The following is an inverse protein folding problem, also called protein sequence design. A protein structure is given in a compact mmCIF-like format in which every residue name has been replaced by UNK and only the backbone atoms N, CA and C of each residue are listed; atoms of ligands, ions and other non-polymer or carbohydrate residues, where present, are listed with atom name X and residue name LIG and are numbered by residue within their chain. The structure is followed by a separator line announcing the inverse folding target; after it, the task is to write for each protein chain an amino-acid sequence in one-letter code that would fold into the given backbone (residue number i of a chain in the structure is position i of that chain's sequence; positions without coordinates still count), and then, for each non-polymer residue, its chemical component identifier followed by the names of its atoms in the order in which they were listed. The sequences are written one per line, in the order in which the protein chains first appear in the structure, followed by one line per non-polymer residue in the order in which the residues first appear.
data_IF_568074642167
#
_entry.id   IF_568074642167
#
_cell.length_a   1.000
_cell.length_b   1.000
_cell.length_c   1.000
_cell.angle_alpha   90.00
_cell.angle_beta   90.00
_cell.angle_gamma   90.00
#
_symmetry.space_group_name_H-M   'P 1'
#
loop_
_entity.id
_entity.type
_entity.pdbx_description
1 polymer ?
#
# COMPACT_ATOMS: atom_id res chain seq x y z
N UNK A 1 -6.62 -8.51 12.80
CA UNK A 1 -6.86 -8.60 13.77
C UNK A 1 -6.91 -9.42 14.87
N UNK A 2 -6.00 -10.30 15.08
CA UNK A 2 -5.90 -11.03 15.96
C UNK A 2 -4.49 -11.28 17.28
N UNK A 3 -4.14 -9.93 17.21
CA UNK A 3 -2.83 -10.30 18.26
C UNK A 3 -3.22 -9.65 19.69
N UNK A 4 -2.98 -10.31 20.28
CA UNK A 4 -3.39 -9.67 21.43
C UNK A 4 -2.56 -10.02 22.57
N UNK A 5 -2.03 -8.46 23.55
CA UNK A 5 -1.32 -8.82 24.68
C UNK A 5 -1.83 -9.02 26.09
N UNK A 6 -1.13 -9.63 26.25
CA UNK A 6 -1.92 -10.01 27.92
C UNK A 6 -0.63 -9.38 28.96
N UNK A 7 -1.23 -8.67 29.88
CA UNK A 7 -0.75 -8.25 31.25
C UNK A 7 -1.30 -8.43 32.52
N UNK A 8 -0.67 -9.45 33.19
CA UNK A 8 -0.86 -9.99 34.87
C UNK A 8 0.66 -10.26 35.59
N UNK A 9 0.49 -10.24 36.30
CA UNK A 9 1.65 -10.10 37.43
C UNK A 9 1.41 -12.11 37.98
N UNK A 10 0.40 -12.58 37.59
CA UNK A 10 -0.04 -13.77 38.29
C UNK A 10 0.70 -14.58 36.58
N UNK A 11 1.61 -15.33 36.75
CA UNK A 11 2.17 -16.22 35.83
C UNK A 11 1.25 -17.42 35.21
N UNK A 12 0.54 -17.54 36.53
CA UNK A 12 -0.72 -19.06 36.84
C UNK A 12 -1.73 -18.42 35.36
N UNK A 13 -2.08 -17.42 35.45
CA UNK A 13 -3.44 -16.81 35.15
C UNK A 13 -3.42 -16.49 33.68
N UNK A 14 -1.61 -15.62 33.86
CA UNK A 14 -1.77 -15.52 31.80
C UNK A 14 -1.37 -16.84 31.27
N UNK A 15 -0.56 -18.15 31.93
CA UNK A 15 -0.73 -19.28 30.53
C UNK A 15 -2.48 -19.66 30.28
N UNK A 16 -2.97 -19.47 31.46
CA UNK A 16 -4.82 -19.88 31.09
C UNK A 16 -5.04 -19.21 29.88
N UNK A 17 -5.05 -17.92 30.15
CA UNK A 17 -5.90 -17.17 29.40
C UNK A 17 -4.88 -17.26 27.76
N UNK A 18 -3.53 -17.13 27.90
CA UNK A 18 -2.90 -17.69 26.31
C UNK A 18 -3.28 -18.54 26.21
N UNK A 19 -3.42 -20.08 26.60
CA UNK A 19 -3.70 -20.63 26.17
C UNK A 19 -5.08 -21.15 25.78
N UNK A 20 -6.37 -20.09 26.40
CA UNK A 20 -7.97 -20.14 25.77
C UNK A 20 -7.56 -19.61 25.06
N UNK A 21 -6.61 -18.41 24.50
CA UNK A 21 -7.31 -17.49 23.19
C UNK A 21 -6.16 -18.14 22.30
N UNK A 22 -4.94 -18.50 22.47
CA UNK A 22 -4.24 -19.28 21.56
C UNK A 22 -5.26 -20.36 20.69
N UNK A 23 -5.66 -21.09 21.37
CA UNK A 23 -6.57 -22.35 20.98
C UNK A 23 -8.08 -21.92 19.91
N UNK A 24 -8.04 -20.42 20.33
CA UNK A 24 -9.43 -19.94 19.70
C UNK A 24 -8.77 -19.21 18.41
N UNK A 25 -7.15 -19.29 18.30
CA UNK A 25 -6.97 -18.68 17.16
C UNK A 25 -6.14 -17.27 16.70
N UNK A 26 -6.01 -16.57 18.09
CA UNK A 26 -5.41 -15.75 18.47
C UNK A 26 -3.88 -15.46 18.91
N UNK A 27 -3.03 -14.69 18.24
CA UNK A 27 -1.35 -14.31 18.73
C UNK A 27 -1.74 -13.40 19.91
N UNK A 28 -1.01 -14.67 20.58
CA UNK A 28 -0.91 -14.01 22.43
C UNK A 28 0.32 -13.55 22.46
N UNK A 29 1.21 -12.05 23.15
CA UNK A 29 1.93 -11.67 23.95
C UNK A 29 1.67 -12.01 25.49
N UNK A 30 2.44 -12.28 26.01
CA UNK A 30 2.62 -11.88 27.37
C UNK A 30 3.63 -10.86 28.07
N UNK A 31 3.03 -10.43 29.22
CA UNK A 31 4.16 -9.58 30.15
C UNK A 31 3.17 -9.86 31.66
N UNK A 32 4.35 -9.95 32.46
CA UNK A 32 4.45 -10.20 34.02
C UNK A 32 4.39 -8.87 34.65
N UNK A 33 4.53 -7.58 34.20
CA UNK A 33 4.59 -6.85 34.95
C UNK A 33 4.16 -5.47 33.30
N UNK A 34 4.00 -3.98 33.92
CA UNK A 34 4.09 -3.04 32.86
C UNK A 34 5.22 -2.48 31.82
N UNK A 35 6.41 -2.39 33.00
CA UNK A 35 7.00 -2.13 31.70
C UNK A 35 7.85 -3.40 31.00
N UNK A 36 7.76 -4.63 31.16
CA UNK A 36 7.60 -5.90 30.75
C UNK A 36 6.94 -5.84 29.29
N UNK A 37 5.52 -5.19 29.36
CA UNK A 37 4.06 -4.81 28.28
C UNK A 37 5.12 -3.33 27.63
N UNK A 38 5.08 -2.95 28.08
CA UNK A 38 5.98 -1.25 27.64
C UNK A 38 7.16 -1.94 26.34
N UNK A 39 8.22 -2.78 27.07
CA UNK A 39 9.44 -2.95 26.00
C UNK A 39 8.96 -4.09 25.08
N UNK A 40 7.65 -4.88 24.88
CA UNK A 40 7.20 -5.65 23.94
C UNK A 40 6.28 -4.49 23.03
N UNK A 41 5.82 -3.90 23.63
CA UNK A 41 5.24 -2.58 22.58
C UNK A 41 5.67 -1.66 21.87
N UNK A 42 7.32 -1.76 21.96
CA UNK A 42 8.87 -0.34 21.24
C UNK A 42 8.68 -1.70 19.59
N UNK A 43 7.93 -2.56 19.32
CA UNK A 43 8.05 -3.13 18.34
C UNK A 43 6.97 -4.41 17.98
N UNK A 44 6.24 -4.37 18.55
CA UNK A 44 4.64 -4.68 18.63
C UNK A 44 3.37 -3.67 18.75
N UNK A 45 2.87 -4.05 17.75
CA UNK A 45 1.11 -3.26 17.94
C UNK A 45 -0.31 -4.20 17.89
N UNK A 46 -0.41 -4.04 19.00
CA UNK A 46 -1.28 -5.57 19.27
C UNK A 46 -2.99 -5.01 19.05
N UNK A 47 -3.64 -5.69 18.64
CA UNK A 47 -5.39 -5.21 18.37
C UNK A 47 -5.93 -5.44 19.45
N UNK A 48 -5.52 -5.93 20.52
CA UNK A 48 -6.61 -5.88 21.89
C UNK A 48 -5.26 -5.96 22.66
N UNK A 49 -5.26 -4.93 23.90
CA UNK A 49 -4.41 -5.13 25.25
C UNK A 49 -5.63 -5.22 26.10
N UNK A 50 -4.99 -6.75 27.14
CA UNK A 50 -5.75 -7.00 27.94
C UNK A 50 -4.59 -6.82 29.23
N UNK A 51 -5.23 -6.77 30.37
CA UNK A 51 -4.53 -6.08 31.65
C UNK A 51 -4.94 -6.82 33.15
N UNK A 52 -4.48 -7.31 33.48
CA UNK A 52 -4.72 -6.91 35.03
C UNK A 52 -4.91 -5.49 35.52
N UNK A 53 -6.01 -5.28 36.42
CA UNK A 53 -5.58 -3.61 37.17
C UNK A 53 -4.76 -3.49 38.48
N UNK A 54 -4.90 -5.03 39.24
CA UNK A 54 -3.53 -4.83 40.33
C UNK A 54 -2.46 -5.34 39.69
N UNK A 55 -1.42 -4.71 39.62
CA UNK A 55 -0.01 -5.47 39.89
C UNK A 55 0.64 -4.56 40.48
N UNK A 56 2.09 -4.88 40.81
CA UNK A 56 2.72 -4.94 41.71
C UNK A 56 3.55 -3.20 40.68
N UNK A 57 3.70 -2.06 41.57
CA UNK A 57 4.49 -1.43 41.34
C UNK A 57 3.76 0.02 40.36
N UNK A 58 2.81 -0.49 39.49
CA UNK A 58 2.48 0.26 38.37
C UNK A 58 1.38 -0.73 38.34
N UNK A 59 -0.11 0.08 38.47
CA UNK A 59 -1.42 -0.59 38.25
C UNK A 59 -1.99 -0.39 37.13
N UNK A 60 -2.80 -0.69 36.24
CA UNK A 60 -3.56 -0.84 35.07
C UNK A 60 -4.16 -0.11 34.44
N UNK A 61 -4.36 0.98 35.61
CA UNK A 61 -4.65 2.49 35.36
C UNK A 61 -3.37 3.01 34.85
N UNK A 62 -2.56 3.44 35.49
CA UNK A 62 -1.69 4.19 35.17
C UNK A 62 -0.84 3.58 33.65
N UNK A 63 -1.15 1.99 33.82
CA UNK A 63 -0.14 2.04 31.92
C UNK A 63 -1.63 2.21 31.27
N UNK A 64 -2.36 2.05 31.50
CA UNK A 64 -3.69 3.06 30.17
C UNK A 64 -3.17 4.01 29.69
N UNK A 65 -3.21 5.08 31.20
CA UNK A 65 -2.74 6.59 30.93
C UNK A 65 -1.84 7.14 30.62
N UNK A 66 -0.59 6.00 30.32
CA UNK A 66 1.08 6.10 29.37
C UNK A 66 0.55 5.73 28.39
N UNK A 67 -0.68 4.87 27.99
CA UNK A 67 -0.93 4.39 26.21
C UNK A 67 -1.63 5.69 25.67
N UNK A 68 -2.45 6.03 26.64
CA UNK A 68 -3.23 7.57 26.09
C UNK A 68 -2.37 8.50 25.85
N UNK A 69 -1.16 8.11 26.24
CA UNK A 69 -0.04 9.54 25.33
C UNK A 69 0.75 9.07 24.43
N UNK A 70 0.79 7.69 23.80
CA UNK A 70 1.20 7.62 22.87
C UNK A 70 -0.02 7.68 21.25
N UNK A 71 0.66 7.88 20.60
CA UNK A 71 -0.19 8.53 19.54
C UNK A 71 -0.62 7.00 19.14
N UNK A 72 0.44 5.76 18.74
CA UNK A 72 0.54 4.54 17.91
C UNK A 72 -1.05 3.64 19.06
N UNK A 73 -1.06 4.08 20.01
CA UNK A 73 -1.11 2.87 21.05
C UNK A 73 -2.73 3.15 21.86
N UNK A 74 -2.38 4.52 21.69
CA UNK A 74 -3.72 5.36 22.11
C UNK A 74 -5.30 4.94 21.58
N UNK A 75 -5.40 4.73 20.83
CA UNK A 75 -6.48 3.56 20.27
C UNK A 75 -6.68 2.17 20.16
N UNK A 76 -5.49 1.62 20.63
CA UNK A 76 -5.46 0.09 20.85
C UNK A 76 -6.84 -0.35 21.76
N UNK A 77 -7.75 -1.21 21.60
CA UNK A 77 -9.03 -1.60 22.39
C UNK A 77 -8.30 -2.28 23.50
N UNK A 78 -8.66 -1.50 24.92
CA UNK A 78 -7.87 -2.11 26.20
C UNK A 78 -9.22 -2.45 27.26
N UNK A 79 -8.64 -3.55 27.82
CA UNK A 79 -9.77 -4.34 28.96
C UNK A 79 -9.17 -4.81 29.93
N UNK A 80 -9.60 -4.33 30.97
CA UNK A 80 -9.72 -4.56 32.55
C UNK A 80 -10.00 -6.18 32.89
N UNK A 81 -8.77 -7.00 33.14
CA UNK A 81 -9.49 -7.61 34.24
C UNK A 81 -9.16 -7.59 35.47
N UNK A 82 -10.21 -8.06 36.55
CA UNK A 82 -10.54 -7.21 37.66
C UNK A 82 -10.99 -8.12 39.03
N UNK A 83 -10.22 -8.71 39.90
CA UNK A 83 -11.03 -9.54 40.86
C UNK A 83 -12.20 -8.40 41.95
N UNK A 84 -12.27 -7.87 41.84
CA UNK A 84 -13.60 -6.81 42.39
C UNK A 84 -14.82 -6.49 41.29
N UNK A 85 -15.68 -6.24 41.90
CA UNK A 85 -16.77 -5.76 41.79
C UNK A 85 -16.96 -4.10 42.54
N UNK A 86 -15.88 -3.87 42.32
CA UNK A 86 -16.00 -2.27 42.45
C UNK A 86 -16.66 -1.17 41.84
N UNK A 87 -17.77 -0.44 41.60
CA UNK A 87 -18.54 0.26 40.76
C UNK A 87 -17.44 1.14 40.16
N UNK A 88 -16.49 2.06 41.78
CA UNK A 88 -16.47 3.14 41.63
C UNK A 88 -14.49 3.05 40.60
N UNK A 89 -13.76 1.56 40.47
CA UNK A 89 -13.10 1.25 40.04
C UNK A 89 -13.58 1.16 38.70
N UNK A 90 -14.83 0.58 38.28
CA UNK A 90 -15.09 0.51 36.88
C UNK A 90 -15.64 1.87 36.54
N UNK A 91 -16.14 2.75 37.04
CA UNK A 91 -15.95 4.10 36.48
C UNK A 91 -14.91 4.93 36.18
N UNK A 92 -13.68 4.25 37.19
CA UNK A 92 -12.51 5.31 36.83
C UNK A 92 -11.99 4.78 35.05
N UNK A 93 -11.83 3.14 35.24
CA UNK A 93 -11.27 2.96 34.15
C UNK A 93 -12.13 3.46 33.07
N UNK A 94 -13.79 3.79 32.89
CA UNK A 94 -14.02 3.82 31.73
C UNK A 94 -13.91 5.53 31.45
N UNK A 95 -13.45 6.27 32.49
CA UNK A 95 -13.09 7.64 32.06
C UNK A 95 -11.72 7.26 31.48
N UNK A 96 -10.98 6.25 31.34
CA UNK A 96 -9.65 6.34 30.70
C UNK A 96 -9.92 5.40 29.36
N UNK A 97 -11.12 5.71 28.57
CA UNK A 97 -11.38 4.95 27.68
C UNK A 97 -11.34 3.33 27.71
N UNK A 98 -11.44 2.70 28.50
CA UNK A 98 -11.53 1.14 28.93
C UNK A 98 -12.83 0.92 27.81
N UNK A 99 -12.43 -0.04 27.21
CA UNK A 99 -14.02 -1.02 26.09
C UNK A 99 -14.65 -1.58 27.06
N UNK A 100 -14.51 -2.49 28.22
CA UNK A 100 -14.61 -2.95 29.01
C UNK A 100 -14.21 -3.74 30.49
N UNK A 101 -14.59 -3.77 31.51
CA UNK A 101 -13.73 -4.41 33.03
C UNK A 101 -14.66 -6.21 32.95
N UNK A 102 -13.61 -7.41 33.34
CA UNK A 102 -13.80 -8.30 32.59
C UNK A 102 -13.94 -8.83 34.31
N UNK A 103 -14.49 -9.43 35.05
CA UNK A 103 -14.30 -10.39 36.42
C UNK A 103 -13.20 -11.02 36.12
N UNK A 104 -12.29 -11.49 37.02
CA UNK A 104 -11.12 -12.87 36.87
C UNK A 104 -11.94 -13.91 37.27
N UNK A 105 -12.98 -13.99 38.03
CA UNK A 105 -13.77 -14.78 38.33
C UNK A 105 -14.85 -15.41 37.12
N UNK A 106 -14.43 -15.49 35.89
CA UNK A 106 -15.66 -15.65 34.96
C UNK A 106 -15.37 -17.10 34.45
N UNK A 107 -16.61 -18.15 34.06
CA UNK A 107 -15.87 -19.09 33.14
C UNK A 107 -15.04 -19.08 31.82
N UNK A 108 -13.93 -19.69 31.48
CA UNK A 108 -13.52 -19.72 30.12
C UNK A 108 -13.84 -19.35 28.82
N UNK A 109 -15.19 -19.68 28.52
CA UNK A 109 -16.31 -19.85 27.80
C UNK A 109 -16.95 -18.59 27.67
N UNK A 110 -17.34 -18.29 28.89
CA UNK A 110 -17.63 -16.36 28.67
C UNK A 110 -16.67 -15.17 28.33
N UNK A 111 -15.25 -15.44 28.90
CA UNK A 111 -14.08 -15.04 28.95
C UNK A 111 -13.88 -14.67 27.33
N UNK A 112 -14.22 -16.19 26.26
CA UNK A 112 -13.58 -15.84 25.18
C UNK A 112 -14.75 -15.66 24.02
N UNK A 113 -16.45 -15.44 24.68
CA UNK A 113 -17.59 -15.13 23.61
C UNK A 113 -17.08 -13.95 24.12
N UNK A 114 -16.83 -13.27 24.96
CA UNK A 114 -16.72 -11.74 25.80
C UNK A 114 -15.37 -10.68 24.66
N UNK A 115 -14.35 -11.29 24.74
CA UNK A 115 -13.32 -10.97 23.17
C UNK A 115 -13.85 -11.16 22.05
N UNK A 116 -14.56 -12.28 21.73
CA UNK A 116 -14.84 -12.45 20.07
C UNK A 116 -15.90 -11.37 19.88
N UNK A 117 -17.09 -11.15 20.42
CA UNK A 117 -17.62 -9.81 20.55
C UNK A 117 -16.99 -8.48 20.18
N UNK A 118 -15.97 -8.30 21.46
CA UNK A 118 -15.04 -7.18 21.16
C UNK A 118 -14.53 -7.06 20.05
N UNK A 119 -13.84 -7.89 19.72
CA UNK A 119 -12.78 -7.52 18.61
C UNK A 119 -13.87 -7.99 17.14
N UNK A 120 -14.79 -8.23 17.07
CA UNK A 120 -15.97 -8.33 16.28
C UNK A 120 -16.63 -6.88 15.77
N UNK A 121 -17.10 -6.10 16.78
CA UNK A 121 -17.41 -4.86 17.01
C UNK A 121 -16.32 -3.94 16.79
N UNK A 122 -14.64 -4.20 17.11
CA UNK A 122 -14.07 -3.44 16.67
C UNK A 122 -13.79 -3.11 15.42
N UNK A 123 -13.42 -4.42 15.15
CA UNK A 123 -13.43 -4.80 13.38
C UNK A 123 -14.64 -4.63 12.62
N UNK A 124 -15.86 -4.49 12.91
CA UNK A 124 -17.01 -4.09 11.85
C UNK A 124 -17.49 -2.14 12.43
N UNK A 125 -16.95 -1.70 13.12
CA UNK A 125 -16.92 -0.02 13.62
C UNK A 125 -15.91 0.31 12.84
N UNK A 126 -14.35 -0.34 12.36
CA UNK A 126 -13.00 -0.03 11.86
C UNK A 126 -13.54 -0.31 10.17
N UNK A 127 -14.33 -1.44 9.51
CA UNK A 127 -14.79 -1.59 8.40
C UNK A 127 -15.77 -1.10 7.78
N UNK A 128 -16.68 -0.36 8.71
CA UNK A 128 -17.75 0.65 8.54
C UNK A 128 -16.99 2.79 8.26
N UNK A 129 -16.13 2.70 9.32
CA UNK A 129 -15.79 3.78 8.79
C UNK A 129 -14.76 4.01 7.57
N UNK A 130 -14.34 3.15 7.28
CA UNK A 130 -13.91 2.53 5.91
C UNK A 130 -14.97 2.74 5.11
N UNK A 131 -15.55 2.23 4.87
CA UNK A 131 -16.68 2.11 3.93
C UNK A 131 -17.13 3.75 3.86
N UNK A 132 -17.81 4.15 5.09
CA UNK A 132 -17.87 5.79 4.72
C UNK A 132 -17.03 6.36 4.10
N UNK A 133 -15.45 6.39 4.59
CA UNK A 133 -14.43 7.08 3.76
C UNK A 133 -14.11 6.30 2.17
N UNK A 134 -14.75 5.40 1.83
CA UNK A 134 -14.74 4.86 0.43
C UNK A 134 -15.79 5.86 -0.63
N UNK A 135 -17.01 5.83 0.35
CA UNK A 135 -18.41 6.32 0.02
C UNK A 135 -18.17 7.97 -0.28
N UNK A 136 -17.41 8.60 0.83
CA UNK A 136 -16.92 9.74 -0.12
C UNK A 136 -16.07 10.09 -0.85
N UNK A 137 -14.90 9.37 -0.81
CA UNK A 137 -13.72 9.33 -2.33
C UNK A 137 -14.54 9.17 -3.68
N UNK A 138 -16.10 8.07 -3.62
CA UNK A 138 -16.59 7.80 -4.71
C UNK A 138 -17.48 9.05 -5.07
N UNK A 139 -18.05 9.32 -4.08
CA UNK A 139 -18.91 10.66 -4.40
C UNK A 139 -17.99 11.88 -5.02
N UNK A 140 -16.85 12.28 -4.26
CA UNK A 140 -15.89 13.34 -4.69
C UNK A 140 -15.16 12.78 -6.14
N UNK A 141 -15.55 11.22 -6.46
CA UNK A 141 -14.54 11.14 -8.05
C UNK A 141 -13.63 11.24 -7.76
N UNK A 142 -12.69 10.87 -6.50
CA UNK A 142 -11.41 11.02 -6.03
C UNK A 142 -11.23 9.04 -6.75
N UNK A 143 -9.93 9.48 -7.75
CA UNK A 143 -9.66 7.74 -8.33
C UNK A 143 -7.98 8.79 -8.30
N UNK A 144 -7.02 7.04 -7.85
CA UNK A 144 -5.72 6.82 -8.17
C UNK A 144 -5.35 5.96 -9.78
N UNK A 145 -6.59 5.44 -10.07
CA UNK A 145 -6.65 4.72 -11.50
C UNK A 145 -7.47 5.07 -11.95
N UNK A 146 -7.21 5.40 -13.39
CA UNK A 146 -8.55 5.97 -14.59
C UNK A 146 -9.33 5.31 -14.92
N UNK A 147 -10.07 5.45 -15.50
CA UNK A 147 -11.51 4.75 -15.80
C UNK A 147 -11.20 3.70 -17.12
N UNK A 148 -10.44 4.88 -18.26
CA UNK A 148 -10.41 4.11 -19.31
C UNK A 148 -8.83 4.87 -20.29
N UNK A 149 -8.10 4.16 -20.91
CA UNK A 149 -6.69 4.89 -21.53
C UNK A 149 -7.29 5.85 -22.41
N UNK A 150 -6.56 6.93 -22.86
CA UNK A 150 -7.01 7.55 -23.73
C UNK A 150 -6.47 7.03 -25.16
N UNK A 151 -7.33 7.52 -26.29
CA UNK A 151 -7.56 6.88 -27.25
C UNK A 151 -6.61 7.64 -28.23
N UNK A 152 -5.30 7.04 -28.76
CA UNK A 152 -4.18 7.63 -29.67
C UNK A 152 -4.35 6.84 -30.95
N UNK A 153 -3.70 7.10 -32.25
CA UNK A 153 -3.81 7.24 -33.46
C UNK A 153 -2.92 5.98 -33.77
N UNK A 154 -1.56 6.10 -33.13
CA UNK A 154 -0.25 5.18 -33.59
C UNK A 154 -0.03 4.18 -32.30
N UNK A 155 -0.60 4.08 -31.20
CA UNK A 155 -0.49 3.32 -29.86
C UNK A 155 -1.91 3.14 -29.36
N UNK A 156 -1.64 1.91 -28.81
CA UNK A 156 -2.74 1.14 -28.15
C UNK A 156 -1.94 1.28 -26.59
N UNK A 157 -2.87 1.36 -25.48
CA UNK A 157 -2.72 1.07 -23.92
C UNK A 157 -3.93 0.78 -23.24
N UNK A 158 -3.06 -0.52 -22.55
CA UNK A 158 -3.58 -1.43 -22.16
C UNK A 158 -3.00 -1.20 -20.57
N UNK A 159 -4.08 -1.44 -19.21
CA UNK A 159 -3.85 -1.28 -17.78
C UNK A 159 -4.33 -2.08 -16.91
N UNK A 160 -3.83 -2.65 -15.88
CA UNK A 160 -5.00 -3.00 -15.24
C UNK A 160 -3.76 -2.69 -13.21
N UNK A 161 -4.93 -2.89 -12.11
CA UNK A 161 -4.43 -2.62 -11.12
C UNK A 161 -5.60 -3.28 -10.41
N UNK A 162 -4.58 -4.18 -9.45
CA UNK A 162 -5.17 -5.02 -8.87
C UNK A 162 -4.82 -4.62 -7.48
N UNK A 163 -5.45 -4.32 -6.59
CA UNK A 163 -5.08 -3.95 -5.03
C UNK A 163 -4.97 -5.15 -4.44
N UNK A 164 -4.09 -5.01 -3.33
CA UNK A 164 -3.74 -5.95 -2.22
C UNK A 164 -4.80 -6.48 -1.51
N UNK A 165 -5.45 -7.51 -1.33
CA UNK A 165 -6.54 -7.81 -0.40
C UNK A 165 -8.07 -7.29 -0.69
N UNK A 166 -8.22 -6.82 -1.98
CA UNK A 166 -9.36 -5.43 -2.69
C UNK A 166 -9.37 -4.69 -1.63
N UNK A 167 -8.32 -4.24 -0.98
CA UNK A 167 -8.13 -2.75 -0.37
C UNK A 167 -7.83 -1.99 -1.31
N UNK A 168 -8.07 -0.37 -1.16
CA UNK A 168 -7.59 0.32 -1.49
C UNK A 168 -5.92 0.60 -0.95
N UNK A 169 -4.74 0.46 -2.23
CA UNK A 169 -3.55 0.82 -2.18
C UNK A 169 -2.91 2.04 -2.85
N UNK A 170 -1.63 1.97 -2.48
CA UNK A 170 -0.37 2.95 -3.07
C UNK A 170 -0.29 3.36 -4.50
N UNK A 171 -0.50 2.10 -4.94
CA UNK A 171 -0.28 1.73 -6.78
C UNK A 171 -1.07 3.23 -7.11
N UNK A 172 -0.77 4.01 -8.54
CA UNK A 172 -1.42 5.07 -9.39
C UNK A 172 -0.99 4.86 -10.66
N UNK A 173 -2.29 5.28 -11.85
CA UNK A 173 -2.20 5.42 -12.64
C UNK A 173 -2.94 6.35 -13.34
N UNK A 174 -2.18 7.29 -13.97
CA UNK A 174 -2.88 8.37 -14.93
C UNK A 174 -2.14 8.59 -16.32
N UNK A 175 -3.37 9.24 -16.78
CA UNK A 175 -2.87 9.38 -18.44
C UNK A 175 -3.19 10.94 -18.10
N UNK A 176 -2.11 11.52 -18.69
CA UNK A 176 -2.68 13.12 -19.18
C UNK A 176 -2.64 13.79 -20.74
N UNK A 177 -3.46 13.35 -21.32
CA UNK A 177 -3.20 13.73 -22.99
C UNK A 177 -3.49 15.29 -22.95
N UNK A 178 -1.97 15.76 -23.58
CA UNK A 178 -2.06 17.47 -23.42
C UNK A 178 -2.73 17.79 -24.67
N UNK A 179 -2.99 16.93 -26.10
CA UNK A 179 -3.46 17.26 -27.23
C UNK A 179 -3.45 16.18 -28.08
N UNK A 180 -3.68 16.13 -29.33
CA UNK A 180 -3.54 14.89 -30.31
C UNK A 180 -2.37 14.08 -30.27
N UNK A 181 -0.90 14.85 -30.25
CA UNK A 181 0.53 14.32 -29.93
C UNK A 181 0.71 14.16 -29.38
N UNK A 182 0.40 14.59 -28.29
CA UNK A 182 1.19 14.37 -26.50
C UNK A 182 0.37 13.92 -25.36
N UNK A 183 0.82 12.94 -25.31
CA UNK A 183 0.04 11.85 -24.11
C UNK A 183 1.28 11.54 -22.88
N UNK A 184 0.93 11.99 -21.64
CA UNK A 184 1.54 11.39 -20.38
C UNK A 184 1.23 9.91 -20.18
N UNK A 185 1.74 9.16 -19.63
CA UNK A 185 1.36 7.84 -19.41
C UNK A 185 2.18 8.18 -17.77
N UNK A 186 1.61 7.46 -16.74
CA UNK A 186 1.90 7.63 -15.47
C UNK A 186 1.68 6.35 -14.66
N UNK A 187 2.95 5.92 -14.02
CA UNK A 187 2.68 5.10 -13.04
C UNK A 187 3.28 5.03 -11.71
N UNK A 188 3.08 5.30 -10.20
CA UNK A 188 3.78 5.14 -9.52
C UNK A 188 2.95 4.48 -8.42
N UNK A 189 4.09 3.76 -7.51
CA UNK A 189 3.79 3.45 -5.90
C UNK A 189 4.20 4.49 -4.70
N UNK A 190 3.00 4.56 -3.40
CA UNK A 190 3.31 5.25 -2.74
C UNK A 190 3.86 4.32 -1.48
N UNK A 191 4.84 4.42 -0.74
CA UNK A 191 4.77 4.03 0.56
C UNK A 191 4.45 3.85 1.22
N UNK A 192 3.74 2.22 1.93
CA UNK A 192 3.32 1.99 2.70
C UNK A 192 1.94 1.31 2.27
N UNK A 193 1.19 0.71 3.23
CA UNK A 193 -0.09 0.25 2.83
C UNK A 193 -1.37 0.28 2.99
N UNK A 194 -2.29 -0.01 1.69
CA UNK A 194 -3.94 0.25 2.42
C UNK A 194 -3.86 1.84 2.37
N UNK A 195 -4.98 1.92 3.05
CA UNK A 195 -6.00 3.29 3.07
C UNK A 195 -4.96 4.73 3.49
N UNK A 196 -3.56 4.52 3.98
CA UNK A 196 -2.74 5.25 4.17
C UNK A 196 -2.02 5.84 3.00
N UNK A 197 -1.39 4.85 2.78
CA UNK A 197 -0.43 5.12 0.55
C UNK A 197 -1.55 5.52 -0.31
N UNK A 198 -3.22 4.75 -0.34
CA UNK A 198 -3.95 5.69 -0.90
C UNK A 198 -4.46 6.67 -0.81
N UNK A 199 -4.34 7.11 0.18
CA UNK A 199 -4.99 8.80 0.64
C UNK A 199 -3.40 9.83 0.03
N UNK A 200 -2.74 9.16 0.32
CA UNK A 200 -1.26 10.42 -0.07
C UNK A 200 -0.89 10.02 -1.53
N UNK A 201 -1.78 8.83 -2.46
CA UNK A 201 -1.32 8.88 -3.70
C UNK A 201 -2.00 9.73 -4.41
N UNK A 202 -3.32 10.70 -3.69
CA UNK A 202 -3.84 11.53 -4.38
C UNK A 202 -2.98 13.07 -4.26
N UNK A 203 -2.36 12.74 -3.51
CA UNK A 203 -1.14 14.32 -3.03
C UNK A 203 -0.22 14.07 -4.41
N UNK A 204 0.59 13.42 -4.33
CA UNK A 204 1.42 12.96 -5.12
C UNK A 204 0.78 12.86 -6.87
N UNK A 205 -0.35 12.77 -7.34
CA UNK A 205 -1.29 12.84 -8.49
C UNK A 205 -1.08 14.44 -8.56
N UNK A 206 -1.90 14.98 -7.35
CA UNK A 206 -2.48 16.22 -7.84
C UNK A 206 -0.53 17.14 -8.06
N UNK A 207 0.43 17.16 -7.68
CA UNK A 207 1.32 17.89 -7.68
C UNK A 207 2.51 17.15 -9.28
N UNK A 208 2.09 16.17 -9.85
CA UNK A 208 2.74 15.72 -10.52
C UNK A 208 1.62 16.01 -12.09
N UNK A 209 0.48 16.12 -11.87
CA UNK A 209 -0.46 16.52 -12.70
C UNK A 209 -0.66 18.64 -13.01
N UNK A 210 -0.03 19.33 -11.56
CA UNK A 210 0.10 20.29 -11.80
C UNK A 210 1.52 20.26 -12.48
N UNK A 211 2.36 20.13 -12.09
CA UNK A 211 3.84 19.85 -12.52
C UNK A 211 3.96 19.64 -13.97
N UNK A 212 3.32 18.75 -14.59
CA UNK A 212 3.34 18.31 -15.87
C UNK A 212 2.41 19.63 -16.68
N UNK A 213 1.46 19.93 -16.35
CA UNK A 213 0.92 21.07 -16.96
C UNK A 213 1.48 22.49 -16.99
N UNK A 214 2.36 22.85 -15.66
CA UNK A 214 3.00 24.34 -15.56
C UNK A 214 3.87 24.33 -16.79
N UNK A 215 5.25 23.12 -16.80
CA UNK A 215 5.95 22.90 -17.46
C UNK A 215 5.37 22.81 -18.85
N UNK A 216 4.38 22.39 -19.21
CA UNK A 216 3.83 22.44 -21.13
C UNK A 216 3.22 24.02 -21.22
N UNK A 217 2.88 24.95 -20.81
CA UNK A 217 3.00 26.17 -20.11
C UNK A 217 3.78 26.82 -20.56
N UNK A 218 5.06 26.29 -20.14
CA UNK A 218 6.41 26.99 -20.34
C UNK A 218 7.24 26.57 -21.31
N UNK A 219 6.23 25.58 -22.09
CA UNK A 219 7.27 25.08 -23.81
C UNK A 219 8.26 24.06 -23.42
N UNK A 220 7.78 23.45 -22.34
CA UNK A 220 8.77 22.06 -21.37
C UNK A 220 7.52 20.76 -21.42
N UNK A 221 8.37 19.88 -22.48
CA UNK A 221 8.47 18.48 -22.66
C UNK A 221 9.42 17.44 -22.09
N UNK A 222 10.41 18.21 -21.16
CA UNK A 222 11.54 17.57 -20.49
C UNK A 222 11.08 16.66 -19.60
N UNK A 223 11.29 15.40 -19.49
CA UNK A 223 10.78 14.67 -18.23
C UNK A 223 11.63 14.62 -17.06
N UNK A 224 13.08 14.81 -17.66
CA UNK A 224 13.80 15.06 -16.60
C UNK A 224 13.69 16.45 -15.82
N UNK A 225 13.48 17.55 -16.19
CA UNK A 225 12.81 18.68 -15.42
C UNK A 225 11.62 18.91 -14.67
N UNK A 226 10.44 17.98 -15.39
CA UNK A 226 9.17 17.74 -14.48
C UNK A 226 9.54 16.95 -13.52
N UNK A 227 10.17 15.80 -13.31
CA UNK A 227 10.90 15.32 -12.26
C UNK A 227 11.28 16.21 -11.09
N UNK A 228 12.52 16.35 -11.53
CA UNK A 228 13.04 17.23 -10.73
C UNK A 228 11.85 18.65 -10.04
N UNK A 229 10.73 18.86 -10.97
CA UNK A 229 10.24 19.79 -10.46
C UNK A 229 9.19 19.51 -9.23
N UNK A 230 8.72 18.60 -9.58
CA UNK A 230 7.73 17.57 -9.00
C UNK A 230 8.80 17.00 -7.31
N UNK A 231 9.89 16.71 -7.78
CA UNK A 231 10.60 15.96 -6.73
C UNK A 231 10.72 16.93 -5.26
N UNK A 232 11.24 18.49 -6.03
CA UNK A 232 11.39 19.59 -5.43
C UNK A 232 10.45 20.07 -4.57
N UNK A 233 8.76 20.10 -4.97
CA UNK A 233 7.51 20.47 -4.49
C UNK A 233 7.60 19.49 -3.21
N UNK A 234 7.65 18.08 -3.83
CA UNK A 234 7.20 17.08 -2.64
C UNK A 234 7.94 17.03 -1.42
N UNK A 235 9.81 16.98 -1.96
CA UNK A 235 10.43 17.04 -0.77
C UNK A 235 9.79 18.14 0.50
N UNK A 236 9.63 19.83 -0.07
CA UNK A 236 9.41 20.64 0.48
C UNK A 236 7.74 20.46 1.57
N UNK A 237 7.14 19.68 1.44
CA UNK A 237 5.38 19.59 1.34
C UNK A 237 5.60 19.17 3.37
N UNK A 238 5.42 19.43 4.00
CA UNK A 238 5.75 18.56 5.55
C UNK A 238 4.86 18.20 5.55
N UNK A 239 3.44 17.82 4.82
CA UNK A 239 2.21 16.72 4.77
C UNK A 239 3.24 15.61 4.15
N UNK A 240 4.29 15.32 3.60
CA UNK A 240 4.84 14.24 2.91
C UNK A 240 6.40 14.33 3.06
N UNK A 241 6.51 15.03 4.67
CA UNK A 241 8.07 14.76 5.22
C UNK A 241 8.75 13.45 4.92
N UNK A 242 7.92 12.48 5.58
CA UNK A 242 8.27 10.99 5.01
C UNK A 242 7.89 9.92 4.74
N UNK A 243 6.79 10.58 3.23
CA UNK A 243 6.28 9.82 2.39
C UNK A 243 7.06 9.90 1.32
N UNK A 244 7.08 8.65 0.52
CA UNK A 244 8.27 8.36 -0.62
C UNK A 244 7.40 8.03 -1.32
N UNK A 245 7.70 8.01 -2.92
CA UNK A 245 7.01 7.12 -4.07
C UNK A 245 7.86 6.87 -5.35
N UNK A 246 7.53 5.97 -5.75
CA UNK A 246 7.92 5.43 -7.12
C UNK A 246 7.56 6.52 -8.08
N UNK A 247 7.90 6.68 -9.02
CA UNK A 247 7.43 7.28 -10.37
C UNK A 247 8.19 6.24 -11.60
N UNK A 248 7.11 6.00 -12.50
CA UNK A 248 7.58 5.82 -14.00
C UNK A 248 6.59 6.99 -14.48
N UNK A 249 6.96 7.45 -15.55
CA UNK A 249 6.85 9.01 -16.76
C UNK A 249 7.43 8.22 -18.37
N UNK A 250 6.36 8.29 -18.63
CA UNK A 250 6.39 7.98 -19.95
C UNK A 250 6.04 9.57 -21.41
N UNK A 251 6.49 10.37 -22.02
CA UNK A 251 5.71 11.25 -22.79
C UNK A 251 5.81 9.97 -23.79
N UNK A 252 4.55 9.75 -24.30
CA UNK A 252 3.93 9.88 -25.99
C UNK A 252 4.41 10.49 -27.22
N UNK A 253 4.96 10.80 -27.88
CA UNK A 253 4.80 11.59 -29.00
C UNK A 253 3.75 10.77 -30.47
N UNK A 254 2.94 10.98 -30.52
CA UNK A 254 1.99 9.92 -31.28
C UNK A 254 2.41 10.34 -32.72
N UNK A 255 3.07 11.34 -33.10
CA UNK A 255 2.95 11.78 -34.52
C UNK A 255 4.03 11.35 -34.84
N UNK A 256 5.60 11.45 -34.06
CA UNK A 256 6.79 10.79 -34.22
C UNK A 256 6.80 9.35 -33.82
N UNK A 257 6.05 9.10 -33.09
CA UNK A 257 5.96 7.16 -33.33
C UNK A 257 7.12 6.94 -32.16
N UNK A 258 7.29 7.93 -30.91
CA UNK A 258 8.66 8.20 -29.84
C UNK A 258 8.02 8.14 -28.55
N UNK A 259 8.38 6.89 -27.57
CA UNK A 259 7.98 7.42 -26.28
C UNK A 259 9.75 8.10 -25.88
N UNK A 260 9.11 8.79 -24.88
CA UNK A 260 10.07 9.21 -23.70
C UNK A 260 10.12 8.59 -22.48
N UNK A 261 10.82 8.00 -21.48
CA UNK A 261 11.08 7.51 -20.45
C UNK A 261 11.83 8.37 -19.27
N UNK A 262 11.16 8.24 -18.16
CA UNK A 262 12.31 8.78 -17.08
C UNK A 262 11.50 8.16 -15.94
N UNK A 263 12.76 8.22 -14.65
CA UNK A 263 11.66 7.34 -13.39
C UNK A 263 12.37 7.68 -12.27
N UNK A 264 11.80 7.94 -11.17
CA UNK A 264 11.86 7.88 -9.94
C UNK A 264 11.91 6.62 -8.89
N UNK A 265 13.22 5.96 -8.18
CA UNK A 265 13.35 4.93 -7.71
C UNK A 265 12.08 3.57 -7.72
N UNK A 266 11.93 3.79 -9.60
CA UNK A 266 11.02 3.08 -10.11
C UNK A 266 11.79 1.43 -10.52
N UNK A 267 10.70 0.65 -11.43
CA UNK A 267 11.61 -0.58 -11.67
C UNK A 267 11.92 -0.35 -12.96
N UNK A 268 12.47 -1.32 -14.13
CA UNK A 268 12.86 -1.09 -15.42
C UNK A 268 11.61 -0.45 -16.40
N UNK A 269 12.30 -0.02 -17.29
CA UNK A 269 10.62 -0.03 -18.56
C UNK A 269 11.18 -1.15 -19.31
N UNK A 270 10.51 -2.33 -19.71
CA UNK A 270 10.57 -3.32 -20.33
C UNK A 270 9.99 -3.30 -21.39
N UNK A 271 10.78 -3.64 -22.70
CA UNK A 271 10.37 -3.63 -23.93
C UNK A 271 10.56 -5.01 -24.92
N UNK A 272 9.38 -5.41 -25.05
CA UNK A 272 8.92 -6.68 -25.95
C UNK A 272 9.51 -6.04 -27.66
N UNK A 273 10.36 -7.15 -28.22
CA UNK A 273 10.60 -6.84 -29.37
C UNK A 273 10.25 -8.18 -30.34
N UNK A 274 9.75 -7.66 -31.44
CA UNK A 274 9.20 -9.27 -32.35
C UNK A 274 10.34 -9.97 -32.72
N UNK A 275 10.71 -10.68 -32.15
CA UNK A 275 11.86 -11.97 -32.61
C UNK A 275 12.85 -11.81 -31.66
N UNK A 276 12.87 -11.11 -31.02
CA UNK A 276 13.53 -11.13 -29.36
C UNK A 276 13.51 -12.07 -28.51
N UNK A 277 14.50 -13.04 -28.22
CA UNK A 277 13.80 -13.87 -27.46
C UNK A 277 13.83 -13.22 -25.62
N UNK A 278 14.13 -12.42 -25.38
CA UNK A 278 14.27 -11.22 -24.17
C UNK A 278 13.71 -10.04 -24.06
N UNK A 279 13.57 -9.95 -22.88
CA UNK A 279 12.77 -8.09 -23.28
C UNK A 279 14.26 -7.32 -22.65
N UNK A 280 13.74 -6.55 -23.44
CA UNK A 280 14.67 -4.75 -23.40
C UNK A 280 14.45 -4.24 -22.12
N UNK A 281 15.67 -3.88 -21.54
CA UNK A 281 15.29 -3.23 -20.19
C UNK A 281 15.78 -2.13 -20.20
N UNK A 282 14.94 -0.52 -19.82
CA UNK A 282 15.50 1.04 -19.85
C UNK A 282 15.63 0.82 -18.49
N UNK A 283 16.66 1.31 -17.62
CA UNK A 283 16.62 1.24 -16.18
C UNK A 283 16.59 3.10 -15.98
N UNK A 284 15.92 3.53 -15.24
CA UNK A 284 15.98 5.17 -14.60
C UNK A 284 17.13 5.28 -13.81
N UNK A 285 17.89 6.25 -13.50
CA UNK A 285 18.87 6.58 -12.56
C UNK A 285 18.26 7.45 -11.30
N UNK A 286 16.93 7.83 -11.28
CA UNK A 286 16.22 8.70 -10.41
C UNK A 286 15.91 7.97 -9.32
N UNK A 287 16.15 8.68 -8.24
CA UNK A 287 16.42 8.03 -6.82
C UNK A 287 14.85 8.90 -6.34
N UNK A 288 13.82 7.75 -5.62
CA UNK A 288 12.75 8.03 -4.80
C UNK A 288 12.23 9.51 -4.84
N UNK A 289 10.81 10.15 -5.69
CA UNK A 289 10.55 11.12 -4.92
C UNK A 289 10.49 11.48 -3.26
N UNK A 290 10.70 12.63 -3.18
CA UNK A 290 10.70 13.27 -1.75
C UNK A 290 11.97 12.68 -1.16
N UNK A 291 12.57 12.08 -1.40
CA UNK A 291 13.53 11.37 -0.42
C UNK A 291 14.80 12.61 0.03
N UNK A 292 15.15 13.01 -1.58
CA UNK A 292 16.63 14.20 -1.14
C UNK A 292 15.69 15.26 -2.04
N UNK A 293 16.74 16.63 -1.57
CA UNK A 293 15.92 17.69 -2.12
C UNK A 293 16.33 17.79 -3.58
N UNK A 294 17.44 17.42 -4.18
CA UNK A 294 18.15 17.35 -5.43
C UNK A 294 18.00 16.20 -6.03
N UNK A 295 16.95 15.81 -6.87
CA UNK A 295 17.12 14.75 -7.26
C UNK A 295 17.60 15.06 -8.88
N UNK A 296 18.21 13.74 -9.05
CA UNK A 296 18.60 13.47 -10.54
C UNK A 296 17.92 12.52 -11.06
N UNK A 297 17.51 13.18 -12.93
CA UNK A 297 16.87 12.44 -13.21
C UNK A 297 16.66 12.43 -14.36
N UNK A 298 17.32 11.38 -15.60
CA UNK A 298 17.71 11.12 -16.52
C UNK A 298 16.59 10.73 -17.38
N UNK A 299 16.23 11.12 -19.05
CA UNK A 299 15.52 10.73 -20.11
C UNK A 299 16.12 10.09 -20.76
N UNK A 300 15.09 9.07 -21.11
CA UNK A 300 15.48 7.86 -22.37
C UNK A 300 14.19 7.49 -23.64
N UNK A 301 15.28 7.92 -24.82
CA UNK A 301 14.14 7.52 -25.94
C UNK A 301 14.08 5.69 -26.29
N UNK A 302 12.73 5.45 -26.22
CA UNK A 302 12.07 4.38 -26.69
C UNK A 302 11.65 4.31 -27.73
N UNK A 303 11.83 3.76 -29.39
CA UNK A 303 11.32 3.04 -30.38
C UNK A 303 10.55 2.43 -30.10
N UNK A 304 9.38 2.08 -30.81
CA UNK A 304 8.45 1.03 -31.07
C UNK A 304 8.45 0.96 -32.50
N UNK A 305 8.74 -0.65 -32.70
CA UNK A 305 8.60 -1.00 -34.60
C UNK A 305 6.78 -1.41 -33.96
N UNK A 306 6.35 -1.37 -35.35
CA UNK A 306 4.63 -2.10 -35.55
C UNK A 306 4.61 -3.11 -34.92
N UNK A 307 3.43 -3.17 -33.71
CA UNK A 307 3.46 -4.51 -33.05
C UNK A 307 4.26 -4.83 -31.65
N UNK A 308 5.49 -4.14 -31.71
CA UNK A 308 6.33 -4.16 -30.27
C UNK A 308 5.26 -3.31 -28.99
N UNK A 309 5.81 -3.41 -28.18
CA UNK A 309 5.27 -3.27 -26.81
C UNK A 309 6.05 -2.51 -25.60
N UNK A 310 5.74 -1.85 -24.64
CA UNK A 310 6.41 -1.43 -23.62
C UNK A 310 5.73 -1.54 -22.69
N UNK A 311 6.19 -1.91 -21.55
CA UNK A 311 5.61 -2.48 -20.03
C UNK A 311 5.87 -1.48 -18.80
N UNK A 312 5.11 -1.05 -18.25
CA UNK A 312 5.57 0.19 -16.78
C UNK A 312 4.63 -1.57 -15.55
N UNK A 313 5.79 -1.26 -14.71
CA UNK A 313 5.25 -1.98 -13.86
C UNK A 313 5.55 -1.89 -12.46
N UNK A 314 4.41 -1.78 -11.08
CA UNK A 314 4.86 -2.28 -10.30
C UNK A 314 5.62 -3.17 -9.54
N UNK A 315 5.84 -3.06 -7.93
CA UNK A 315 7.07 -4.08 -7.22
C UNK A 315 6.18 -5.16 -7.21
N UNK A 316 4.91 -5.19 -6.94
CA UNK A 316 3.77 -6.32 -6.53
C UNK A 316 4.03 -6.89 -7.89
N UNK A 317 3.74 -6.90 -9.45
CA UNK A 317 4.35 -7.77 -10.24
C UNK A 317 5.36 -8.71 -10.27
N UNK A 318 5.93 -8.26 -9.03
CA UNK A 318 7.14 -8.99 -9.45
C UNK A 318 7.85 -9.52 -7.74
N UNK A 319 7.08 -9.37 -6.25
CA UNK A 319 6.85 -9.86 -5.18
C UNK A 319 6.08 -10.84 -5.01
N UNK A 320 6.61 -11.73 -4.50
CA UNK A 320 5.96 -12.94 -4.01
C UNK A 320 6.50 -14.02 -2.91
N UNK A 321 5.52 -14.44 -1.84
CA UNK A 321 5.95 -14.97 -0.74
C UNK A 321 6.13 -16.92 -0.99
N UNK A 322 7.42 -17.04 -0.62
CA UNK A 322 7.85 -18.44 -0.33
C UNK A 322 8.06 -18.73 0.61
N UNK A 323 7.70 -19.53 1.68
CA UNK A 323 7.87 -20.22 2.82
C UNK A 323 7.65 -19.00 3.80
N UNK A 324 7.08 -18.07 3.29
CA UNK A 324 6.85 -16.63 4.83
C UNK A 324 7.56 -15.98 4.68
N UNK A 325 8.72 -15.75 3.38
CA UNK A 325 9.40 -14.98 3.09
C UNK A 325 9.38 -14.18 1.97
N UNK A 326 9.55 -12.70 2.31
CA UNK A 326 9.04 -11.98 0.55
C UNK A 326 10.21 -12.36 -0.30
N UNK A 327 9.86 -12.68 -1.92
CA UNK A 327 11.07 -12.63 -2.93
C UNK A 327 10.38 -11.93 -3.74
N UNK A 328 11.32 -11.38 -4.42
CA UNK A 328 11.39 -10.42 -5.82
C UNK A 328 12.34 -11.28 -7.24
N UNK A 329 11.45 -11.32 -8.20
CA UNK A 329 12.13 -11.61 -8.68
C UNK A 329 11.54 -10.92 -10.27
N UNK A 330 12.41 -10.05 -11.09
CA UNK A 330 12.22 -9.61 -12.31
C UNK A 330 11.90 -10.86 -13.35
N UNK A 331 12.64 -11.36 -13.24
CA UNK A 331 12.95 -12.36 -14.51
C UNK A 331 11.72 -13.50 -14.61
N UNK A 332 11.45 -13.46 -13.33
CA UNK A 332 10.07 -14.37 -13.58
C UNK A 332 8.79 -13.57 -14.29
N UNK A 333 8.84 -12.55 -13.87
CA UNK A 333 7.88 -11.90 -14.53
C UNK A 333 8.41 -11.88 -16.55
N UNK A 334 9.41 -11.47 -16.71
CA UNK A 334 10.11 -11.24 -17.87
C UNK A 334 9.95 -12.69 -18.69
N UNK A 335 10.41 -13.39 -18.19
CA UNK A 335 10.05 -15.01 -18.51
C UNK A 335 8.42 -15.45 -18.89
N UNK A 336 7.62 -15.03 -17.99
CA UNK A 336 6.10 -15.14 -18.31
C UNK A 336 5.62 -14.12 -19.18
N UNK A 337 5.79 -13.36 -19.98
CA UNK A 337 5.66 -12.04 -20.92
C UNK A 337 5.90 -12.84 -22.20
N UNK A 338 7.38 -13.16 -22.14
CA UNK A 338 7.89 -13.33 -23.36
C UNK A 338 7.29 -15.25 -23.75
N UNK A 339 6.49 -15.96 -22.83
CA UNK A 339 6.21 -17.05 -22.55
C UNK A 339 4.37 -16.95 -23.72
N UNK A 340 3.98 -16.34 -23.32
CA UNK A 340 2.79 -15.41 -23.56
C UNK A 340 2.58 -15.27 -25.01
N UNK A 341 3.65 -14.39 -25.09
CA UNK A 341 4.12 -13.68 -26.95
C UNK A 341 3.97 -15.08 -27.82
N UNK A 342 4.95 -16.09 -26.87
CA UNK A 342 5.57 -17.30 -28.70
C UNK A 342 4.26 -17.80 -27.77
N UNK A 343 2.94 -17.85 -27.58
CA UNK A 343 1.77 -18.70 -27.77
C UNK A 343 0.53 -17.56 -28.82
N UNK A 344 1.34 -16.94 -29.32
CA UNK A 344 0.65 -15.41 -29.74
C UNK A 344 -0.50 -14.87 -29.33
N UNK A 345 -0.70 -14.48 -28.14
CA UNK A 345 -2.03 -14.32 -27.04
C UNK A 345 -1.86 -12.74 -27.52
N UNK A 346 -2.99 -12.59 -27.28
CA UNK A 346 -3.14 -10.81 -27.31
C UNK A 346 -2.62 -10.12 -26.34
N UNK A 347 -2.32 -8.48 -26.66
CA UNK A 347 -1.89 -7.78 -25.19
C UNK A 347 -3.48 -7.83 -24.01
N UNK A 348 -4.54 -7.93 -24.89
CA UNK A 348 -5.60 -7.88 -23.85
C UNK A 348 -5.62 -9.44 -23.09
N UNK A 349 -5.38 -10.30 -23.59
CA UNK A 349 -4.94 -11.67 -23.07
C UNK A 349 -3.92 -12.24 -22.48
N UNK A 350 -3.14 -11.20 -22.64
CA UNK A 350 -1.67 -10.92 -21.95
C UNK A 350 -1.71 -10.08 -20.42
N UNK A 351 -2.92 -9.04 -20.37
CA UNK A 351 -3.33 -8.39 -19.28
C UNK A 351 -4.21 -9.29 -18.25
N UNK A 352 -4.90 -10.00 -18.43
CA UNK A 352 -6.02 -11.06 -17.90
C UNK A 352 -4.47 -11.94 -17.53
N UNK A 353 -4.20 -12.90 -17.89
CA UNK A 353 -3.12 -13.60 -17.90
C UNK A 353 -2.31 -13.43 -16.68
N UNK A 354 -1.24 -12.15 -16.71
CA UNK A 354 -0.56 -11.87 -16.29
C UNK A 354 -1.12 -11.76 -14.34
N UNK A 355 -2.31 -11.65 -13.87
CA UNK A 355 -3.12 -11.59 -12.86
C UNK A 355 -3.36 -12.94 -12.65
N UNK A 356 -4.02 -13.79 -13.54
CA UNK A 356 -4.41 -15.05 -12.96
C UNK A 356 -3.69 -15.94 -12.55
N UNK A 357 -2.12 -15.54 -12.92
CA UNK A 357 -1.42 -16.59 -12.39
C UNK A 357 -0.22 -16.57 -11.26
N UNK A 358 -0.63 -15.31 -10.87
CA UNK A 358 -0.20 -15.13 -9.38
C UNK A 358 -0.38 -16.07 -8.13
N UNK A 359 0.92 -16.91 -7.34
CA UNK A 359 -0.04 -17.62 -6.78
C UNK A 359 -0.13 -16.96 -5.73
N UNK A 360 0.59 -15.97 -5.12
CA UNK A 360 -0.03 -15.08 -4.09
C UNK A 360 0.65 -14.02 -3.75
N UNK A 361 -0.77 -13.18 -3.97
CA UNK A 361 -0.16 -11.38 -3.99
C UNK A 361 -0.24 -10.76 -2.22
N UNK A 362 1.21 -10.18 -2.36
CA UNK A 362 1.52 -9.59 -1.61
C UNK A 362 1.67 -8.23 -1.11
N UNK A 363 1.29 -7.01 -2.27
CA UNK A 363 1.34 -6.02 -2.43
C UNK A 363 0.43 -5.74 -3.59
N UNK A 364 0.08 -4.43 -3.96
CA UNK A 364 -0.61 -4.04 -5.07
C UNK A 364 0.36 -4.56 -6.15
N UNK A 365 -0.98 -4.56 -7.45
CA UNK A 365 -0.08 -5.13 -8.60
C UNK A 365 -0.68 -4.12 -9.73
N UNK A 366 0.51 -3.28 -10.26
CA UNK A 366 -0.19 -2.29 -11.52
C UNK A 366 0.93 -2.66 -12.79
N UNK A 367 0.52 -2.52 -13.84
CA UNK A 367 0.93 -2.51 -14.63
C UNK A 367 -0.05 -1.45 -16.38
N UNK A 368 0.77 -1.40 -16.70
CA UNK A 368 0.64 -0.07 -18.22
C UNK A 368 1.47 -1.04 -19.49
N UNK A 369 0.68 -1.30 -20.21
CA UNK A 369 1.14 -2.17 -21.44
C UNK A 369 0.85 -0.48 -22.54
N UNK A 370 2.46 -0.41 -23.21
CA UNK A 370 2.17 0.48 -24.52
C UNK A 370 2.29 -0.52 -25.76
N UNK A 371 1.37 -0.48 -26.94
CA UNK A 371 1.56 -1.32 -28.17
C UNK A 371 1.88 -0.28 -29.06
N UNK A 372 2.63 -0.43 -29.89
CA UNK A 372 2.80 -0.17 -31.41
C UNK A 372 1.80 -0.77 -32.36
N UNK A 373 0.37 0.26 -32.80
CA UNK A 373 -0.39 -0.25 -33.40
C UNK A 373 0.30 -0.98 -34.97
N UNK A 374 -0.32 -1.62 -35.70
CA UNK A 374 -0.17 -2.37 -36.79
C UNK A 374 -0.41 -1.01 -37.65
N UNK A 375 0.45 -1.16 -39.06
CA UNK A 375 0.00 0.21 -40.20
C UNK A 375 -0.78 -0.85 -40.75
N UNK A 376 -2.34 -0.02 -40.44
CA UNK A 376 -3.12 -1.07 -41.63
C UNK A 376 -3.26 -0.12 -42.77
N UNK A 377 -2.45 -1.50 -43.51
CA UNK A 377 -1.55 -1.32 -45.34
C UNK A 377 -2.99 -0.95 -45.81
N UNK A 378 -3.29 0.43 -46.24
CA UNK A 378 -4.46 1.10 -47.39
C UNK A 378 -4.18 0.50 -48.34
#
# INVERSE_FOLDING_TARGET
MNKILLVDDDVFQLKIIEKLLTSAGYVCSTAISVEKAESLLRDFIPDLIISDYEMPNINGFVFRERLLENDLLKNVPFLFLTSFNDEQLVQQGLDLQAIDYIPKIIPPSQLLSKINNLMNTVKEQYQKSLSEIKGIAEKLNLRNIPKRAPILNNFEIHYSNQPFQNQPGGDFIDFIQINERYTFVILGDVMGKKWGAWFFSFSFLSYIRSAIRLCVLDDTLSLSEILFKINRVVHADELLADVFSTLSIILIDDEQKLLKYAGAGDLPLLKYEIGNPELISYQSDGLLLGFFANGNYNEQEVYLANGEEAYLISDGMIDFEVDGAKKTDINLLKSRIINLKKHNQSTEEIKDLLFNEQVSQIDDCSFVIIKRKLNENK
#
